data_IF_260546860576
#
_entry.id   IF_260546860576
#
_cell.length_a   1.000
_cell.length_b   1.000
_cell.length_c   1.000
_cell.angle_alpha   90.00
_cell.angle_beta   90.00
_cell.angle_gamma   90.00
#
_symmetry.space_group_name_H-M   'P 1'
#
loop_
_entity.id
_entity.type
_entity.pdbx_description
1 polymer ?
#
# COMPACT_ATOMS: atom_id res chain seq x y z
N UNK A 1 4.24 -13.06 -26.31
CA UNK A 1 4.70 -11.70 -25.46
C UNK A 1 6.18 -11.89 -25.35
N UNK A 2 6.76 -10.80 -24.99
CA UNK A 2 8.11 -10.97 -24.94
C UNK A 2 8.18 -11.43 -23.48
N UNK A 3 9.31 -12.06 -23.09
CA UNK A 3 9.65 -12.90 -21.97
C UNK A 3 9.97 -11.47 -20.72
N UNK A 4 10.65 -9.74 -21.25
CA UNK A 4 10.64 -9.08 -20.76
C UNK A 4 9.49 -8.26 -20.31
N UNK A 5 8.26 -8.44 -20.74
CA UNK A 5 7.31 -8.42 -20.45
C UNK A 5 6.45 -8.92 -19.56
N UNK A 6 6.44 -10.30 -19.75
CA UNK A 6 5.81 -11.19 -18.56
C UNK A 6 6.59 -10.89 -17.59
N UNK A 7 8.01 -10.79 -16.90
CA UNK A 7 8.33 -10.47 -16.03
C UNK A 7 7.97 -9.35 -15.57
N UNK A 8 7.43 -7.76 -15.71
CA UNK A 8 7.32 -6.89 -15.77
C UNK A 8 5.87 -6.75 -14.84
N UNK A 9 4.74 -7.25 -16.19
CA UNK A 9 3.64 -7.63 -15.39
C UNK A 9 3.50 -8.87 -14.02
N UNK A 10 4.77 -9.75 -14.19
CA UNK A 10 4.51 -10.61 -12.97
C UNK A 10 4.93 -9.60 -11.44
N UNK A 11 6.03 -8.77 -11.78
CA UNK A 11 6.54 -8.12 -10.44
C UNK A 11 5.22 -6.93 -10.24
N UNK A 12 4.37 -5.95 -11.32
CA UNK A 12 3.25 -5.64 -10.95
C UNK A 12 2.36 -6.02 -10.31
N UNK A 13 1.91 -7.17 -10.44
CA UNK A 13 0.98 -7.99 -9.73
C UNK A 13 0.96 -8.44 -8.38
N UNK A 14 2.08 -9.19 -8.45
CA UNK A 14 3.04 -9.36 -7.39
C UNK A 14 2.75 -8.38 -5.78
N UNK A 15 3.71 -7.36 -6.43
CA UNK A 15 3.86 -5.91 -5.31
C UNK A 15 2.49 -5.56 -5.18
N UNK A 16 1.44 -5.42 -6.48
CA UNK A 16 0.07 -4.84 -6.27
C UNK A 16 -0.10 -5.87 -4.70
N UNK A 17 -0.30 -7.18 -4.83
CA UNK A 17 -0.71 -7.82 -3.94
C UNK A 17 -0.13 -7.66 -2.19
N UNK A 18 0.92 -7.60 -2.10
CA UNK A 18 1.29 -7.31 -0.92
C UNK A 18 1.38 -6.02 -0.10
N UNK A 19 1.04 -5.18 -1.30
CA UNK A 19 0.74 -3.85 -1.62
C UNK A 19 -0.60 -3.58 -0.71
N UNK A 20 -1.45 -4.38 -1.42
CA UNK A 20 -2.92 -4.50 -0.93
C UNK A 20 -3.06 -5.28 0.58
N UNK A 21 -2.07 -5.82 0.29
CA UNK A 21 -2.76 -7.06 1.73
C UNK A 21 -1.50 -5.66 2.86
N UNK A 22 -0.79 -5.33 2.91
CA UNK A 22 -0.12 -4.60 4.21
C UNK A 22 -1.00 -2.89 4.31
N UNK A 23 -1.68 -2.82 3.25
CA UNK A 23 -3.03 -1.46 3.28
C UNK A 23 -3.91 -2.07 4.39
N UNK A 24 -4.36 -3.33 3.80
CA UNK A 24 -5.02 -3.80 4.79
C UNK A 24 -5.20 -4.25 6.27
N UNK A 25 -4.06 -4.83 6.24
CA UNK A 25 -3.55 -5.38 7.69
C UNK A 25 -3.00 -4.26 8.50
N UNK A 26 -2.32 -3.11 8.01
CA UNK A 26 -1.84 -2.14 9.27
C UNK A 26 -3.31 -0.94 8.64
N UNK A 27 -4.05 -0.89 8.36
CA UNK A 27 -5.71 -0.21 8.61
C UNK A 27 -6.72 -0.71 9.71
N UNK A 28 -6.72 -2.66 9.93
CA UNK A 28 -7.04 -3.55 10.70
C UNK A 28 -6.70 -2.95 11.57
N UNK A 29 -5.06 -3.32 11.96
CA UNK A 29 -4.01 -3.49 13.01
C UNK A 29 -4.30 -1.72 13.73
N UNK A 30 -4.69 -0.89 12.91
CA UNK A 30 -4.56 0.50 13.62
C UNK A 30 -5.69 0.59 14.46
N UNK A 31 -7.07 0.07 13.75
CA UNK A 31 -8.39 0.34 14.11
C UNK A 31 -8.43 -0.98 15.62
N UNK A 32 -7.26 -1.70 15.43
CA UNK A 32 -7.38 -2.53 16.73
C UNK A 32 -6.92 -1.58 17.87
N UNK A 33 -5.86 -1.44 17.50
CA UNK A 33 -4.78 -0.16 18.62
C UNK A 33 -5.94 0.72 19.08
N UNK A 34 -7.05 1.66 18.52
CA UNK A 34 -7.88 2.52 18.65
C UNK A 34 -8.73 1.50 19.84
N UNK A 35 -9.53 0.69 19.39
CA UNK A 35 -10.32 -0.62 19.92
C UNK A 35 -9.59 -0.79 21.37
N UNK A 36 -8.13 -0.93 21.47
CA UNK A 36 -7.51 -1.59 22.81
C UNK A 36 -7.29 -0.60 23.69
N UNK A 37 -7.12 1.29 23.17
CA UNK A 37 -6.73 2.20 24.01
C UNK A 37 -7.62 3.11 24.38
N UNK A 38 -9.03 2.96 23.52
CA UNK A 38 -9.90 3.27 24.09
C UNK A 38 -11.72 2.58 23.88
N UNK A 39 -11.65 1.71 25.05
CA UNK A 39 -13.21 0.82 24.75
C UNK A 39 -14.10 1.11 24.71
N UNK A 40 -14.57 2.93 25.06
CA UNK A 40 -15.57 2.93 25.08
C UNK A 40 -15.69 4.37 23.78
N UNK A 41 -14.55 4.35 23.29
CA UNK A 41 -14.34 5.59 22.13
C UNK A 41 -14.90 4.66 20.70
N UNK A 42 -14.96 5.14 19.90
CA UNK A 42 -15.27 4.90 18.03
C UNK A 42 -13.88 4.77 17.65
N UNK A 43 -13.56 3.24 17.47
CA UNK A 43 -12.07 3.13 16.46
C UNK A 43 -11.86 3.69 15.21
N UNK A 44 -13.31 3.45 14.88
CA UNK A 44 -14.05 3.90 13.06
C UNK A 44 -13.46 5.32 12.44
N UNK A 45 -14.01 6.24 13.51
CA UNK A 45 -13.67 8.10 13.84
C UNK A 45 -12.30 7.95 14.00
N UNK A 46 -11.58 7.56 14.91
CA UNK A 46 -10.18 7.56 15.74
C UNK A 46 -9.41 7.21 14.80
N UNK A 47 -9.73 6.03 13.93
CA UNK A 47 -8.24 5.72 13.40
C UNK A 47 -8.22 6.43 12.09
N UNK A 48 -6.76 6.56 12.11
CA UNK A 48 -6.38 7.15 10.69
C UNK A 48 -6.67 6.70 9.24
N UNK A 49 -7.40 6.97 8.90
CA UNK A 49 -7.99 6.90 7.26
C UNK A 49 -7.45 6.68 6.18
N UNK A 50 -7.47 5.78 5.30
CA UNK A 50 -6.56 5.51 4.26
C UNK A 50 -6.28 6.77 3.63
N UNK A 51 -7.14 7.78 3.24
CA UNK A 51 -6.89 8.90 2.51
C UNK A 51 -5.74 9.75 2.80
N UNK A 52 -5.92 9.93 4.37
CA UNK A 52 -5.00 10.14 5.00
C UNK A 52 -2.99 9.48 5.16
N UNK A 53 -3.20 8.34 5.19
CA UNK A 53 -2.19 7.58 4.80
C UNK A 53 -1.36 7.63 3.52
N UNK A 54 -2.62 7.63 2.38
CA UNK A 54 -2.06 7.73 0.76
C UNK A 54 -1.32 9.18 0.83
N UNK A 55 -1.70 10.17 1.46
CA UNK A 55 -1.70 11.34 1.39
C UNK A 55 0.18 11.48 2.19
N UNK A 56 0.28 10.94 2.98
CA UNK A 56 1.48 10.98 3.85
C UNK A 56 1.76 9.43 4.06
N UNK A 57 1.84 9.05 2.83
CA UNK A 57 2.37 7.88 2.76
C UNK A 57 3.95 7.80 2.93
N UNK A 58 4.61 8.98 2.15
CA UNK A 58 6.20 8.87 1.99
C UNK A 58 6.71 9.43 3.86
N UNK A 59 5.98 10.34 4.27
CA UNK A 59 6.14 10.53 5.90
C UNK A 59 5.96 9.54 7.14
N UNK A 60 4.42 8.83 6.72
CA UNK A 60 4.52 7.83 7.42
C UNK A 60 5.46 6.48 7.50
N UNK A 61 6.03 6.16 6.06
CA UNK A 61 6.75 4.70 6.23
C UNK A 61 8.13 4.91 6.46
N UNK A 62 8.63 6.41 6.40
CA UNK A 62 10.23 6.61 7.10
C UNK A 62 9.90 7.01 8.52
N UNK A 63 8.82 7.77 9.28
CA UNK A 63 8.52 8.72 10.43
C UNK A 63 8.23 7.56 11.90
N UNK A 64 8.72 8.43 12.49
CA UNK A 64 8.28 7.85 14.23
C UNK A 64 6.61 7.82 14.32
N UNK A 65 6.19 7.13 13.78
CA UNK A 65 5.04 6.73 13.68
C UNK A 65 4.43 5.25 13.88
N UNK A 66 3.09 5.04 14.60
CA UNK A 66 2.58 3.70 15.31
C UNK A 66 2.84 2.48 14.43
N UNK A 67 3.53 1.73 15.03
CA UNK A 67 3.68 0.52 13.68
C UNK A 67 2.56 0.01 13.03
N UNK A 68 1.25 0.19 12.95
CA UNK A 68 0.11 0.00 12.37
C UNK A 68 -0.22 0.39 10.97
N UNK A 69 0.53 2.55 11.29
CA UNK A 69 -0.18 3.53 10.17
C UNK A 69 1.47 3.27 9.60
N UNK A 70 2.48 2.55 9.89
CA UNK A 70 3.75 2.21 9.32
C UNK A 70 3.68 1.32 8.08
N UNK A 71 3.19 0.34 8.29
CA UNK A 71 3.08 -1.10 7.86
C UNK A 71 1.41 -0.54 6.26
N UNK A 72 0.57 0.61 6.87
CA UNK A 72 -0.30 0.85 5.76
C UNK A 72 0.64 1.49 5.04
N UNK A 73 1.37 2.77 5.16
CA UNK A 73 1.92 3.44 4.47
C UNK A 73 2.83 2.68 3.64
N UNK A 74 3.92 1.85 3.91
CA UNK A 74 4.75 0.87 3.30
C UNK A 74 3.73 -0.16 2.14
N UNK A 75 2.44 -0.57 2.49
CA UNK A 75 1.59 -1.16 1.67
C UNK A 75 1.24 -0.10 0.20
N UNK A 76 1.04 1.21 0.80
CA UNK A 76 0.35 2.13 -0.31
C UNK A 76 1.83 2.39 -1.03
N UNK A 77 2.75 2.33 -0.65
CA UNK A 77 4.06 2.97 -1.07
C UNK A 77 4.48 1.58 -2.32
N UNK A 78 3.92 0.27 -2.02
CA UNK A 78 4.53 -1.20 -2.49
C UNK A 78 3.25 -0.88 -3.99
N UNK A 79 1.98 -0.48 -3.43
CA UNK A 79 0.81 -0.29 -4.72
C UNK A 79 1.21 1.23 -5.85
N UNK A 80 2.17 1.77 -5.16
CA UNK A 80 2.60 3.23 -6.53
C UNK A 80 4.02 2.24 -7.10
N UNK A 81 4.78 1.58 -6.52
CA UNK A 81 6.04 1.01 -7.10
C UNK A 81 5.08 -0.07 -8.61
N UNK A 82 4.33 -1.03 -7.91
CA UNK A 82 3.40 -1.95 -8.70
C UNK A 82 3.17 -1.06 -10.26
N UNK A 83 2.05 0.05 -9.61
CA UNK A 83 1.56 0.59 -10.49
C UNK A 83 2.76 1.06 -12.08
N UNK A 84 3.67 1.83 -11.32
CA UNK A 84 4.99 1.85 -12.35
C UNK A 84 5.41 0.85 -12.89
N UNK A 85 5.55 -0.26 -12.59
CA UNK A 85 5.95 -1.28 -12.93
C UNK A 85 4.14 -1.80 -14.31
N UNK A 86 3.46 -1.66 -13.78
CA UNK A 86 2.28 -1.75 -14.91
C UNK A 86 2.37 -0.77 -16.16
N UNK A 87 2.65 0.72 -15.63
CA UNK A 87 2.68 1.45 -16.63
C UNK A 87 4.28 1.38 -18.08
N UNK A 88 5.05 1.03 -17.13
CA UNK A 88 6.59 0.45 -17.61
C UNK A 88 6.48 -0.84 -18.85
N UNK A 89 5.33 -1.79 -18.32
CA UNK A 89 4.60 -2.84 -19.26
C UNK A 89 3.78 -2.56 -20.58
N UNK A 90 3.29 -1.54 -20.19
CA UNK A 90 2.13 -1.41 -20.98
C UNK A 90 3.13 -0.21 -21.93
N UNK A 91 4.06 0.86 -21.50
CA UNK A 91 4.61 1.31 -22.50
C UNK A 91 5.47 0.34 -23.40
N UNK A 92 6.04 -0.68 -22.96
CA UNK A 92 6.82 -1.47 -23.83
C UNK A 92 6.47 -2.33 -24.21
N UNK A 93 5.01 -2.95 -24.13
CA UNK A 93 4.10 -3.79 -25.07
C UNK A 93 3.52 -3.06 -25.95
N UNK A 94 3.16 -1.69 -25.73
CA UNK A 94 3.13 -0.65 -27.33
C UNK A 94 4.27 -0.16 -27.89
N UNK A 95 5.40 -0.33 -27.49
CA UNK A 95 6.83 0.28 -28.65
C UNK A 95 7.39 -0.62 -28.85
N UNK A 96 7.10 -2.24 -28.23
CA UNK A 96 7.93 -3.37 -28.95
C UNK A 96 7.00 -4.11 -30.01
N UNK A 97 5.23 -3.34 -30.30
CA UNK A 97 4.46 -4.55 -31.13
C UNK A 97 4.43 -3.60 -32.02
#
# INVERSE_FOLDING_TARGET
>A
MNTGVVILWTFAIVTAMFGLAFIWTGLKSERSYWKQRDPHGNAHTDATKLPIVIRNAFQYSAGEVRAPLRIAAIGVLLTYIAGIFAVVAIIVTVTSA
#
